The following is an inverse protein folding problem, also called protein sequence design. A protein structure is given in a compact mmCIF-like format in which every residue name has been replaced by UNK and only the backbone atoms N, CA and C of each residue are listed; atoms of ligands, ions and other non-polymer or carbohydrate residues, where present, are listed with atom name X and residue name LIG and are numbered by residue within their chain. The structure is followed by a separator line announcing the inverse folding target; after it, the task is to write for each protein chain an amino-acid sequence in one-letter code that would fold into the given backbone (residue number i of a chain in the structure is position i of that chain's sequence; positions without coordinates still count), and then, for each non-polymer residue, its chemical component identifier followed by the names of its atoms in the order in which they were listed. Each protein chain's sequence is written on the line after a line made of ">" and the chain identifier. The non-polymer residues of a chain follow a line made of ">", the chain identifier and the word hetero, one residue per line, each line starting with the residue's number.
data_IF_953656987904
#
_entry.id   IF_953656987904
#
_cell.length_a   1.000
_cell.length_b   1.000
_cell.length_c   1.000
_cell.angle_alpha   90.00
_cell.angle_beta   90.00
_cell.angle_gamma   90.00
#
_symmetry.space_group_name_H-M   'P 1'
#
loop_
_entity.id
_entity.type
_entity.pdbx_description
1 polymer ?
#
# COMPACT_ATOMS: atom_id res chain seq x y z
N UNK A 1 -51.95 67.21 2.64
CA UNK A 1 -51.86 65.62 3.49
C UNK A 1 -50.48 64.85 2.17
N UNK A 2 -49.32 64.82 2.58
CA UNK A 2 -48.36 64.43 2.03
C UNK A 2 -47.64 63.29 2.39
N UNK A 3 -48.23 61.84 1.41
CA UNK A 3 -47.48 60.48 1.77
C UNK A 3 -45.79 60.60 1.41
N UNK A 4 -45.04 60.19 2.68
CA UNK A 4 -43.98 59.80 2.39
C UNK A 4 -44.45 57.98 1.96
N UNK A 5 -43.13 57.83 1.10
CA UNK A 5 -42.87 56.47 0.71
C UNK A 5 -41.61 55.88 1.42
N UNK A 6 -41.63 55.32 1.83
CA UNK A 6 -40.64 54.50 2.71
C UNK A 6 -39.22 53.65 1.82
N UNK A 7 -38.67 54.04 0.71
CA UNK A 7 -37.92 52.35 0.08
C UNK A 7 -37.00 51.87 1.06
N UNK A 8 -37.43 50.48 0.80
CA UNK A 8 -37.05 49.54 1.73
C UNK A 8 -35.82 49.50 0.88
N UNK A 9 -34.50 49.25 1.63
CA UNK A 9 -33.72 48.45 0.68
C UNK A 9 -33.42 47.39 0.96
N UNK A 10 -33.66 46.14 0.29
CA UNK A 10 -33.12 44.74 0.21
C UNK A 10 -31.33 44.86 -0.39
N UNK A 11 -30.75 44.53 0.71
CA UNK A 11 -29.42 44.18 1.05
C UNK A 11 -29.06 42.39 0.93
N UNK A 12 -29.05 42.42 -0.48
CA UNK A 12 -28.85 40.69 -0.99
C UNK A 12 -27.42 40.10 -0.34
N UNK A 13 -27.14 39.86 0.84
CA UNK A 13 -25.62 39.37 1.46
C UNK A 13 -25.41 38.13 0.77
N UNK A 14 -24.60 38.23 -0.70
CA UNK A 14 -23.85 36.95 -1.10
C UNK A 14 -23.08 36.02 0.02
N UNK A 15 -23.50 35.04 -0.02
CA UNK A 15 -22.76 33.70 0.79
C UNK A 15 -21.74 33.90 -0.21
N UNK A 16 -20.28 34.04 -0.35
CA UNK A 16 -19.62 33.04 -1.39
C UNK A 16 -19.12 32.35 -0.15
N UNK A 17 -19.41 30.82 -0.56
CA UNK A 17 -19.69 29.70 -0.40
C UNK A 17 -17.56 29.62 -0.64
N UNK A 18 -16.77 29.59 0.55
CA UNK A 18 -15.61 28.94 0.73
C UNK A 18 -15.18 27.47 0.19
N UNK A 19 -14.40 27.56 -1.51
CA UNK A 19 -14.55 26.25 -1.17
C UNK A 19 -13.68 25.47 -0.55
N UNK A 20 -14.10 24.78 -0.74
CA UNK A 20 -13.95 23.48 0.89
C UNK A 20 -12.75 23.24 0.34
N UNK A 21 -12.01 23.41 1.66
CA UNK A 21 -10.12 22.79 1.49
C UNK A 21 -9.99 21.68 1.44
N UNK A 22 -10.13 21.42 -0.03
CA UNK A 22 -9.39 19.61 -0.39
C UNK A 22 -8.34 19.68 0.05
N UNK A 23 -8.02 18.82 1.22
CA UNK A 23 -7.25 17.78 1.75
C UNK A 23 -5.81 17.48 1.73
N UNK A 24 -5.00 17.83 1.66
CA UNK A 24 -3.74 17.87 1.61
C UNK A 24 -3.31 16.49 0.77
N UNK A 25 -2.63 16.82 -0.49
CA UNK A 25 -2.24 15.27 -1.15
C UNK A 25 -1.81 14.38 -0.30
N UNK A 26 -2.22 13.25 -0.41
CA UNK A 26 -1.59 12.28 0.42
C UNK A 26 -1.01 10.41 -0.73
N UNK A 27 0.05 10.33 0.05
CA UNK A 27 1.09 9.43 -0.42
C UNK A 27 1.35 8.45 0.62
N UNK A 28 0.86 7.00 0.50
CA UNK A 28 1.39 6.36 1.19
C UNK A 28 2.77 5.50 0.19
N UNK A 29 3.85 4.67 0.44
CA UNK A 29 4.57 4.11 0.44
C UNK A 29 5.19 2.95 1.04
N UNK A 30 4.68 1.70 -0.08
CA UNK A 30 5.02 0.69 0.52
C UNK A 30 6.96 0.03 -0.02
N UNK A 31 7.45 -0.32 0.75
CA UNK A 31 8.77 -1.25 0.39
C UNK A 31 8.81 -2.75 0.33
N UNK A 32 8.69 -2.98 -0.65
CA UNK A 32 8.45 -4.76 -0.68
C UNK A 32 9.72 -5.46 -0.08
N UNK A 33 9.28 -6.76 -0.31
CA UNK A 33 10.63 -8.16 -0.16
C UNK A 33 11.69 -7.69 0.57
N UNK A 34 11.18 -7.33 1.66
CA UNK A 34 12.08 -7.54 2.94
C UNK A 34 11.93 -8.74 3.30
N UNK A 35 13.24 -8.75 4.02
CA UNK A 35 13.41 -11.11 4.90
C UNK A 35 14.72 -11.64 3.98
N UNK A 36 15.60 -10.98 2.77
CA UNK A 36 16.31 -12.23 2.72
C UNK A 36 17.66 -11.27 3.46
N UNK A 37 17.54 -9.47 2.60
CA UNK A 37 18.95 -8.90 3.32
C UNK A 37 18.88 -7.79 4.61
N UNK A 38 19.47 -7.97 5.06
CA UNK A 38 19.84 -7.51 6.27
C UNK A 38 19.71 -6.12 6.05
N UNK A 39 21.22 -5.94 5.61
CA UNK A 39 21.54 -4.61 5.65
C UNK A 39 20.57 -3.61 4.83
N UNK A 40 19.86 -3.98 3.54
CA UNK A 40 19.15 -3.19 2.92
C UNK A 40 17.82 -3.19 3.54
N UNK A 41 17.57 -4.40 4.12
CA UNK A 41 16.12 -4.03 5.26
C UNK A 41 16.06 -3.01 6.42
N UNK A 42 17.36 -2.93 6.55
CA UNK A 42 17.81 -1.61 7.47
C UNK A 42 17.54 -0.22 7.07
N UNK A 43 18.36 -0.91 6.47
CA UNK A 43 18.47 1.12 5.18
C UNK A 43 16.87 1.48 5.20
N UNK A 44 15.86 0.48 4.63
CA UNK A 44 15.00 0.86 3.64
C UNK A 44 14.01 1.13 5.23
N UNK A 45 14.19 0.57 6.47
CA UNK A 45 13.25 0.58 7.92
C UNK A 45 13.75 2.24 8.37
N UNK A 46 15.20 2.39 7.98
CA UNK A 46 15.88 3.56 8.21
C UNK A 46 15.30 4.71 7.64
N UNK A 47 14.50 4.56 6.25
CA UNK A 47 13.71 5.73 5.46
C UNK A 47 12.87 6.96 6.25
N UNK A 48 12.95 8.16 6.13
CA UNK A 48 12.36 9.06 6.83
C UNK A 48 10.85 9.18 6.43
N UNK A 49 9.67 9.41 7.52
CA UNK A 49 8.61 9.38 7.57
C UNK A 49 7.96 8.15 8.41
N UNK A 50 6.59 7.41 7.83
CA UNK A 50 5.38 6.97 7.81
C UNK A 50 5.63 5.57 6.78
N UNK A 51 7.07 4.96 6.55
CA UNK A 51 6.81 4.50 5.26
C UNK A 51 6.72 2.68 6.07
N UNK A 52 5.71 1.82 5.14
CA UNK A 52 5.28 0.93 5.52
C UNK A 52 5.98 -0.18 4.70
N UNK A 53 6.44 -1.21 5.13
CA UNK A 53 7.27 -2.29 4.81
C UNK A 53 6.70 -3.50 4.79
N UNK A 54 6.51 -4.25 3.83
CA UNK A 54 6.15 -5.26 3.24
C UNK A 54 7.37 -6.78 3.28
N UNK A 55 6.98 -7.90 4.17
CA UNK A 55 7.88 -8.60 4.70
C UNK A 55 7.85 -10.30 4.51
N UNK A 56 8.59 -10.78 3.45
CA UNK A 56 8.42 -12.35 2.86
C UNK A 56 7.98 -13.25 4.35
N UNK A 57 7.36 -13.55 3.80
CA UNK A 57 7.49 -15.12 5.20
C UNK A 57 8.26 -16.10 5.36
N UNK A 58 8.64 -16.53 6.33
CA UNK A 58 9.84 -17.70 6.28
C UNK A 58 10.72 -17.27 5.57
N UNK A 59 11.53 -16.43 5.38
CA UNK A 59 12.47 -15.70 5.21
C UNK A 59 13.36 -15.50 6.15
N UNK A 60 14.99 -15.79 6.06
CA UNK A 60 16.26 -16.09 7.28
C UNK A 60 16.35 -14.87 8.50
N UNK A 61 15.70 -13.55 7.60
CA UNK A 61 15.43 -12.57 8.57
C UNK A 61 13.83 -11.60 9.15
N UNK A 62 13.07 -12.23 7.93
CA UNK A 62 11.49 -11.95 8.09
C UNK A 62 11.47 -11.37 9.86
N UNK A 63 11.30 -11.75 11.22
CA UNK A 63 11.05 -11.68 12.48
C UNK A 63 11.77 -10.07 12.87
N UNK A 64 12.79 -10.35 12.87
CA UNK A 64 14.51 -9.42 12.80
C UNK A 64 14.24 -7.88 12.06
N UNK A 65 13.56 -8.23 11.03
CA UNK A 65 12.99 -6.88 10.43
C UNK A 65 11.42 -6.47 10.59
N UNK A 66 11.10 -7.75 10.66
CA UNK A 66 9.40 -6.52 11.47
C UNK A 66 9.48 -6.22 12.76
N UNK A 67 10.46 -6.70 13.89
CA UNK A 67 10.42 -6.56 15.21
C UNK A 67 11.05 -4.68 14.87
N UNK A 68 12.10 -4.57 14.16
CA UNK A 68 12.79 -3.26 13.85
C UNK A 68 11.80 -1.99 13.26
N UNK A 69 11.38 -2.73 12.58
CA UNK A 69 10.38 -1.99 12.09
C UNK A 69 9.42 -1.00 13.11
N UNK A 70 9.05 -2.21 13.55
CA UNK A 70 7.54 -1.92 14.52
C UNK A 70 8.41 -1.41 15.86
N UNK A 71 9.37 -1.82 16.26
CA UNK A 71 10.35 -0.75 17.35
C UNK A 71 10.43 1.13 17.06
N UNK A 72 10.29 1.38 16.09
CA UNK A 72 10.64 2.42 15.21
C UNK A 72 8.87 3.31 14.35
N UNK A 73 8.12 2.31 15.11
CA UNK A 73 6.52 3.23 14.74
C UNK A 73 6.72 2.59 13.18
N UNK A 74 6.96 1.61 12.32
CA UNK A 74 6.73 1.95 11.43
C UNK A 74 5.54 0.59 11.22
N UNK A 75 4.90 0.65 10.18
CA UNK A 75 3.92 -0.21 9.57
C UNK A 75 4.50 -1.44 8.73
N UNK A 76 4.35 -2.83 9.14
CA UNK A 76 4.31 -4.00 8.96
C UNK A 76 3.84 -4.45 8.06
N UNK A 77 3.86 -4.99 7.05
CA UNK A 77 2.49 -6.00 5.74
C UNK A 77 3.43 -7.30 5.59
N UNK A 78 2.78 -8.48 6.13
CA UNK A 78 2.65 -9.69 5.43
C UNK A 78 2.98 -9.64 3.72
N UNK A 79 4.02 -10.01 2.98
CA UNK A 79 4.25 -9.98 1.65
C UNK A 79 4.46 -11.09 1.27
N UNK A 80 3.01 -11.90 0.95
CA UNK A 80 2.28 -13.07 0.67
C UNK A 80 2.61 -13.93 -0.63
N UNK A 81 3.69 -14.66 -1.05
CA UNK A 81 3.61 -15.14 -1.89
C UNK A 81 2.90 -15.62 -2.59
N UNK A 82 1.97 -15.41 -3.84
CA UNK A 82 1.13 -15.95 -4.93
C UNK A 82 1.40 -16.26 -6.12
N UNK A 83 0.95 -17.12 -6.43
CA UNK A 83 1.52 -17.72 -7.49
C UNK A 83 1.23 -16.70 -8.97
N UNK A 84 2.44 -16.74 -9.63
CA UNK A 84 2.84 -16.50 -10.97
C UNK A 84 2.26 -16.62 -12.15
N UNK A 85 2.42 -15.98 -13.54
CA UNK A 85 2.64 -17.02 -15.00
C UNK A 85 4.02 -17.22 -15.40
N UNK A 86 4.72 -16.43 -14.30
CA UNK A 86 6.19 -16.93 -14.86
C UNK A 86 6.01 -19.00 -14.53
N UNK A 87 6.97 -19.48 -15.37
CA UNK A 87 7.74 -21.10 -15.52
C UNK A 87 9.02 -20.73 -14.04
N UNK A 88 9.03 -19.69 -14.10
CA UNK A 88 10.33 -19.99 -12.34
C UNK A 88 9.29 -19.79 -11.03
N UNK A 89 9.76 -21.02 -10.90
CA UNK A 89 9.35 -21.72 -9.30
C UNK A 89 9.29 -20.51 -8.45
N UNK A 90 8.69 -20.28 -7.77
CA UNK A 90 9.15 -19.31 -6.26
C UNK A 90 9.73 -20.27 -5.29
N UNK A 91 10.77 -20.05 -5.01
CA UNK A 91 12.10 -20.92 -3.99
C UNK A 91 11.36 -19.94 -2.92
N UNK A 92 10.18 -19.48 -3.23
CA UNK A 92 10.03 -18.48 -1.09
C UNK A 92 9.34 -19.62 -0.50
N UNK A 93 9.84 -19.71 1.05
CA UNK A 93 9.23 -20.87 1.64
C UNK A 93 8.30 -20.94 2.06
N UNK A 94 7.44 -19.83 2.04
CA UNK A 94 5.85 -19.92 2.36
C UNK A 94 5.00 -19.48 1.09
N UNK A 95 4.47 -19.75 0.41
CA UNK A 95 3.55 -19.41 -0.92
C UNK A 95 2.33 -19.63 -0.78
N UNK A 96 0.89 -19.01 -1.44
CA UNK A 96 -0.21 -20.22 -1.94
C UNK A 96 -0.39 -19.88 -3.28
N UNK A 97 -0.55 -21.84 -3.96
CA UNK A 97 -0.70 -21.74 -5.35
C UNK A 97 -2.46 -22.22 -5.49
N UNK A 98 -2.54 -22.25 -7.30
CA UNK A 98 -3.63 -22.94 -7.65
C UNK A 98 -4.34 -24.25 -7.29
N UNK A 99 -3.40 -25.35 -6.79
CA UNK A 99 -3.63 -26.69 -6.60
C UNK A 99 -3.66 -26.36 -4.95
N UNK A 100 -3.68 -26.05 -4.23
CA UNK A 100 -3.61 -25.86 -2.36
C UNK A 100 -5.75 -25.79 -2.79
N UNK A 101 -6.08 -26.91 -1.64
CA UNK A 101 -7.40 -26.97 -1.15
C UNK A 101 -7.52 -25.57 -0.10
N UNK A 102 -9.07 -25.35 -0.19
CA UNK A 102 -9.04 -24.20 0.99
C UNK A 102 -8.13 -24.59 2.59
N UNK A 103 -8.36 -26.15 2.92
CA UNK A 103 -7.42 -26.13 4.36
C UNK A 103 -6.39 -26.15 4.12
N UNK A 104 -5.91 -26.18 3.06
CA UNK A 104 -4.36 -25.71 3.25
C UNK A 104 -3.92 -24.49 2.67
N UNK A 105 -4.57 -23.71 1.81
CA UNK A 105 -4.55 -22.04 1.69
C UNK A 105 -4.68 -21.51 3.12
N UNK A 106 -5.87 -21.89 4.24
CA UNK A 106 -5.36 -21.48 5.40
C UNK A 106 -4.38 -21.75 6.16
N UNK A 107 -4.09 -23.15 6.43
CA UNK A 107 -2.88 -23.03 7.09
C UNK A 107 -1.73 -22.75 6.74
N UNK A 108 -1.20 -22.62 5.49
CA UNK A 108 -0.55 -21.98 5.03
C UNK A 108 -0.32 -20.46 5.03
N UNK A 109 -1.54 -19.93 5.02
CA UNK A 109 -1.75 -18.66 5.60
C UNK A 109 -1.11 -18.18 6.63
N UNK A 110 -2.07 -19.31 7.68
CA UNK A 110 -1.79 -19.34 8.99
C UNK A 110 -0.01 -19.35 9.76
N UNK A 111 0.67 -20.07 8.43
CA UNK A 111 2.06 -20.37 8.86
C UNK A 111 2.78 -19.01 8.36
N UNK A 112 2.24 -18.23 7.47
CA UNK A 112 2.85 -17.21 6.65
C UNK A 112 3.17 -16.11 7.57
N UNK A 113 1.64 -16.01 8.21
CA UNK A 113 1.55 -14.63 9.56
C UNK A 113 1.99 -14.74 10.81
N UNK A 114 2.31 -16.28 11.05
CA UNK A 114 2.70 -16.40 12.41
C UNK A 114 4.39 -15.84 11.83
N UNK A 115 5.33 -16.53 11.02
CA UNK A 115 6.48 -15.85 10.68
C UNK A 115 7.06 -14.82 10.67
N UNK A 116 5.57 -13.69 10.53
CA UNK A 116 6.23 -12.01 10.47
C UNK A 116 5.41 -11.40 12.05
N UNK A 117 5.92 -10.79 12.81
CA UNK A 117 5.30 -10.45 14.35
C UNK A 117 5.03 -9.00 13.42
N UNK A 118 3.80 -8.73 13.97
CA UNK A 118 3.29 -7.01 13.98
C UNK A 118 2.66 -6.49 13.15
N UNK A 119 2.12 -7.45 12.06
CA UNK A 119 1.27 -7.56 10.87
C UNK A 119 0.17 -7.06 11.03
N UNK A 120 -0.09 -6.08 10.43
CA UNK A 120 -1.18 -4.95 10.68
C UNK A 120 -2.08 -5.23 8.84
N UNK A 121 -1.70 -5.64 8.17
CA UNK A 121 -1.99 -5.87 6.48
C UNK A 121 -1.40 -6.89 5.85
N UNK A 122 -1.88 -7.04 4.81
CA UNK A 122 -1.66 -7.95 3.61
C UNK A 122 -0.98 -7.48 2.19
N UNK A 123 -0.08 -7.86 1.40
CA UNK A 123 -0.02 -7.55 0.51
C UNK A 123 0.38 -8.66 -0.79
N UNK A 124 0.39 -8.80 -1.66
CA UNK A 124 0.93 -10.20 -2.59
C UNK A 124 2.26 -9.89 -3.26
N UNK A 125 3.47 -11.28 -3.01
CA UNK A 125 4.27 -10.80 -3.66
C UNK A 125 3.69 -11.93 -4.98
N UNK A 126 4.52 -11.03 -6.39
CA UNK A 126 4.04 -11.99 -7.76
C UNK A 126 2.41 -11.97 -7.65
N UNK A 127 2.10 -12.59 -7.58
CA UNK A 127 0.52 -13.09 -8.21
C UNK A 127 -0.34 -12.94 -9.21
N UNK A 128 0.54 -12.77 -10.64
CA UNK A 128 -0.12 -12.84 -11.88
C UNK A 128 -1.14 -13.37 -12.04
N UNK A 129 -1.09 -14.68 -11.68
CA UNK A 129 -1.95 -15.98 -12.31
C UNK A 129 -2.67 -15.84 -11.14
N UNK A 130 -2.75 -16.46 -9.53
CA UNK A 130 -3.33 -16.63 -8.44
C UNK A 130 -4.48 -15.21 -8.24
N UNK A 131 -4.33 -13.77 -8.47
CA UNK A 131 -5.13 -13.25 -8.34
C UNK A 131 -5.80 -12.78 -9.52
N UNK A 132 -6.08 -13.44 -10.03
CA UNK A 132 -6.99 -13.89 -11.37
C UNK A 132 -7.98 -14.54 -10.90
N UNK A 133 -7.64 -15.31 -9.78
CA UNK A 133 -8.40 -16.67 -9.89
C UNK A 133 -9.80 -16.61 -8.34
N UNK A 134 -11.12 -16.22 -9.16
CA UNK A 134 -11.85 -15.24 -8.19
C UNK A 134 -11.89 -16.74 -6.96
N UNK A 135 -11.82 -17.70 -6.59
CA UNK A 135 -12.40 -18.83 -5.70
C UNK A 135 -10.98 -18.83 -4.71
N UNK A 136 -9.92 -18.85 -5.18
CA UNK A 136 -8.80 -18.57 -4.35
C UNK A 136 -8.62 -17.11 -3.56
N UNK A 137 -8.85 -15.99 -4.40
CA UNK A 137 -8.72 -15.02 -3.98
C UNK A 137 -9.62 -14.59 -2.84
N UNK A 138 -11.17 -15.24 -3.30
CA UNK A 138 -12.31 -15.90 -1.71
C UNK A 138 -11.84 -16.11 -0.60
N UNK A 139 -11.38 -17.16 -0.66
CA UNK A 139 -10.74 -17.77 -0.06
C UNK A 139 -9.34 -17.32 1.30
N UNK A 140 -8.69 -16.83 0.81
CA UNK A 140 -7.79 -15.47 0.63
C UNK A 140 -8.10 -14.31 1.63
N UNK A 141 -9.53 -13.78 1.11
CA UNK A 141 -9.89 -12.73 2.06
C UNK A 141 -11.02 -13.22 2.68
N UNK A 142 -11.03 -14.21 2.86
CA UNK A 142 -12.19 -15.01 3.82
C UNK A 142 -10.92 -14.97 5.28
N UNK A 143 -10.35 -15.59 5.11
CA UNK A 143 -8.75 -15.70 5.90
C UNK A 143 -8.55 -14.51 6.35
N UNK A 144 -8.48 -13.26 5.91
CA UNK A 144 -8.10 -12.38 6.13
C UNK A 144 -8.82 -11.71 7.06
N UNK A 145 -10.47 -11.85 6.64
CA UNK A 145 -11.25 -11.27 7.55
C UNK A 145 -11.92 -11.71 8.86
N UNK A 146 -11.13 -13.41 8.95
CA UNK A 146 -11.20 -14.01 9.83
C UNK A 146 -10.23 -13.58 11.28
N UNK A 147 -9.11 -12.81 10.74
CA UNK A 147 -8.27 -12.40 11.72
C UNK A 147 -8.86 -10.58 11.96
N UNK A 148 -9.73 -10.36 11.96
CA UNK A 148 -10.82 -8.96 11.93
C UNK A 148 -10.02 -7.27 12.08
N UNK A 149 -8.65 -7.43 12.37
CA UNK A 149 -8.18 -5.84 11.76
C UNK A 149 -7.17 -6.17 10.64
N UNK A 150 -6.91 -6.88 10.20
CA UNK A 150 -5.99 -7.33 8.67
C UNK A 150 -7.00 -6.45 7.38
N UNK A 151 -6.43 -5.80 6.54
CA UNK A 151 -6.50 -5.19 5.44
C UNK A 151 -5.69 -5.99 3.96
N UNK A 152 -6.20 -5.80 3.04
CA UNK A 152 -5.30 -6.16 1.81
C UNK A 152 -4.97 -4.99 0.80
N UNK A 153 -3.65 -5.60 0.37
CA UNK A 153 -2.76 -4.06 -0.66
C UNK A 153 -3.19 -4.85 -1.93
N UNK A 154 -3.56 -4.80 -2.77
CA UNK A 154 -3.41 -5.34 -4.21
C UNK A 154 -2.00 -4.28 -4.59
N UNK A 155 -1.21 -5.25 -5.00
CA UNK A 155 -0.12 -5.01 -5.66
C UNK A 155 0.34 -4.98 -7.32
N UNK A 156 -0.74 -5.23 -7.68
CA UNK A 156 -1.30 -5.09 -8.99
C UNK A 156 -0.75 -5.16 -9.97
N UNK A 157 0.32 -6.84 -9.80
CA UNK A 157 0.89 -7.27 -11.12
C UNK A 157 0.11 -7.70 -12.60
N UNK A 158 -1.42 -7.59 -12.46
CA UNK A 158 -1.95 -7.68 -14.14
C UNK A 158 -2.65 -7.21 -13.43
N UNK A 159 -3.41 -6.59 -14.72
CA UNK A 159 -4.59 -5.95 -15.31
C UNK A 159 -6.11 -6.55 -14.75
N UNK A 160 -5.46 -8.00 -14.64
CA UNK A 160 -6.66 -9.04 -14.77
C UNK A 160 -7.01 -9.17 -13.32
N UNK A 161 -6.18 -8.65 -12.18
CA UNK A 161 -6.81 -8.93 -10.77
C UNK A 161 -8.32 -9.03 -10.39
N UNK A 162 -8.72 -9.58 -9.67
CA UNK A 162 -9.87 -9.93 -9.09
C UNK A 162 -10.00 -9.52 -7.62
N UNK A 163 -9.17 -8.73 -7.46
CA UNK A 163 -8.54 -8.80 -5.55
C UNK A 163 -9.37 -8.02 -5.02
N UNK A 164 -9.51 -6.61 -5.38
CA UNK A 164 -10.36 -5.96 -5.22
C UNK A 164 -11.83 -5.67 -4.99
N UNK A 165 -12.11 -6.53 -5.88
CA UNK A 165 -13.45 -7.41 -5.93
C UNK A 165 -13.41 -8.18 -4.87
N UNK A 166 -12.84 -9.45 -4.60
CA UNK A 166 -13.13 -10.31 -3.82
C UNK A 166 -12.77 -9.93 -2.57
N UNK A 167 -12.07 -8.99 -1.74
CA UNK A 167 -12.33 -8.34 -0.61
C UNK A 167 -13.50 -7.36 -0.34
N UNK A 168 -14.06 -6.59 -1.52
CA UNK A 168 -15.60 -5.82 -1.31
C UNK A 168 -16.14 -7.40 -1.15
N UNK A 169 -16.48 -8.65 -1.62
CA UNK A 169 -17.51 -9.28 -1.30
C UNK A 169 -16.74 -10.23 0.33
N UNK A 170 -15.92 -10.24 0.59
CA UNK A 170 -15.73 -10.51 2.07
C UNK A 170 -15.74 -9.58 2.94
N UNK A 171 -16.11 -8.48 2.54
CA UNK A 171 -16.02 -7.28 3.38
C UNK A 171 -14.49 -7.26 4.54
N UNK A 172 -13.30 -7.40 3.68
CA UNK A 172 -12.12 -7.21 4.08
C UNK A 172 -11.69 -5.27 3.59
N UNK A 173 -11.21 -4.45 4.27
CA UNK A 173 -10.67 -2.97 3.44
C UNK A 173 -9.44 -3.54 2.54
N UNK A 174 -9.57 -2.93 1.66
CA UNK A 174 -8.63 -3.01 0.49
C UNK A 174 -8.28 -1.89 -0.47
N UNK A 175 -6.99 -1.71 -0.44
CA UNK A 175 -6.56 -0.69 -2.07
C UNK A 175 -5.59 -1.46 -3.31
N UNK A 176 -5.26 -0.47 -3.40
CA UNK A 176 -4.76 -0.98 -4.79
C UNK A 176 -3.87 -0.12 -5.27
N UNK A 177 -2.11 -0.61 -5.65
CA UNK A 177 -1.19 0.31 -6.28
C UNK A 177 -1.59 1.18 -7.40
N UNK A 178 -1.16 2.18 -7.22
CA UNK A 178 -1.20 3.69 -8.27
C UNK A 178 0.25 3.50 -9.46
N UNK A 179 1.27 3.11 -8.28
CA UNK A 179 2.44 3.53 -9.22
C UNK A 179 3.45 2.41 -8.65
N UNK A 180 4.17 2.25 -9.14
CA UNK A 180 5.04 1.08 -9.56
C UNK A 180 7.08 2.22 -9.31
N UNK A 181 7.38 2.19 -8.38
CA UNK A 181 8.86 3.18 -7.98
C UNK A 181 9.71 2.44 -9.03
N UNK A 182 10.14 1.37 -9.04
CA UNK A 182 11.30 0.46 -10.01
C UNK A 182 11.00 -0.15 -10.86
N UNK A 183 10.30 0.22 -11.62
CA UNK A 183 9.48 -1.89 -12.57
C UNK A 183 11.33 -1.55 -13.36
N UNK A 184 11.79 -1.11 -13.47
CA UNK A 184 13.62 -1.58 -13.67
C UNK A 184 14.13 -0.88 -12.34
N UNK A 185 15.54 -1.03 -12.22
CA UNK A 185 16.22 -0.68 -11.32
C UNK A 185 17.49 0.64 -11.69
N UNK A 186 17.05 1.27 -12.48
CA UNK A 186 17.98 2.35 -12.99
C UNK A 186 16.89 3.99 -12.52
N UNK A 187 18.18 4.66 -12.11
CA UNK A 187 17.96 6.20 -11.32
C UNK A 187 17.08 6.40 -11.90
N UNK A 188 16.85 6.62 -13.56
CA UNK A 188 16.16 7.69 -14.07
C UNK A 188 14.54 6.87 -13.85
N UNK A 189 14.27 6.39 -14.13
CA UNK A 189 13.19 5.74 -13.96
C UNK A 189 12.65 5.58 -12.71
N UNK A 190 12.99 5.39 -12.00
CA UNK A 190 12.62 5.89 -9.97
C UNK A 190 12.71 7.32 -9.87
N UNK A 191 13.25 7.98 -9.98
CA UNK A 191 13.08 9.43 -10.74
C UNK A 191 11.64 9.54 -10.97
N UNK A 192 11.59 9.42 -12.39
CA UNK A 192 10.51 9.33 -13.27
C UNK A 192 8.83 8.97 -12.71
N UNK A 193 9.19 7.65 -11.98
CA UNK A 193 7.80 7.62 -11.57
C UNK A 193 7.36 8.49 -10.40
N UNK A 194 8.32 8.50 -9.01
CA UNK A 194 8.72 9.21 -7.86
C UNK A 194 7.69 10.53 -8.48
N UNK A 195 8.24 11.36 -9.33
CA UNK A 195 7.35 12.14 -9.87
C UNK A 195 6.04 12.14 -10.36
N UNK A 196 5.47 11.32 -11.20
CA UNK A 196 4.63 10.26 -11.46
C UNK A 196 3.55 10.44 -10.18
N UNK A 197 3.95 9.63 -9.02
CA UNK A 197 3.49 9.89 -8.08
C UNK A 197 2.81 10.92 -7.42
N UNK A 198 3.70 11.91 -7.35
CA UNK A 198 3.50 13.22 -6.90
C UNK A 198 2.42 14.00 -7.74
N UNK A 199 2.93 14.19 -8.92
CA UNK A 199 1.38 14.44 -10.39
C UNK A 199 0.35 13.83 -9.63
N UNK A 200 -0.12 12.22 -9.36
CA UNK A 200 -0.93 11.73 -9.08
C UNK A 200 -1.66 11.90 -7.91
N UNK A 201 -0.73 12.30 -7.07
CA UNK A 201 -1.52 12.32 -5.92
C UNK A 201 -1.93 14.00 -5.64
N UNK A 202 -1.88 14.98 -6.12
CA UNK A 202 -2.20 15.93 -6.61
C UNK A 202 -3.39 16.12 -7.38
N UNK A 203 -3.37 15.13 -8.11
CA UNK A 203 -4.75 14.84 -9.26
C UNK A 203 -5.90 14.31 -8.46
N UNK A 204 -5.58 13.39 -7.88
CA UNK A 204 -6.50 12.39 -6.92
C UNK A 204 -6.89 12.74 -5.53
N UNK A 205 -6.05 13.18 -4.77
CA UNK A 205 -5.99 13.10 -3.55
C UNK A 205 -5.46 12.61 -2.87
N UNK A 206 -4.83 11.32 -3.47
CA UNK A 206 -4.34 10.03 -2.51
C UNK A 206 -3.27 9.36 -3.75
N UNK A 207 -2.53 8.49 -3.26
CA UNK A 207 -1.51 7.47 -4.31
C UNK A 207 -0.85 6.66 -3.12
N UNK A 208 -1.48 5.19 -3.94
CA UNK A 208 -0.65 4.22 -3.24
C UNK A 208 1.02 3.90 -4.25
N UNK A 209 1.73 3.34 -3.72
CA UNK A 209 3.32 3.31 -4.53
C UNK A 209 4.15 2.37 -3.81
N UNK A 210 4.18 0.93 -4.66
CA UNK A 210 5.29 0.49 -3.89
C UNK A 210 6.61 0.58 -4.67
N UNK A 211 7.74 0.58 -3.94
CA UNK A 211 9.07 0.30 -4.64
C UNK A 211 9.75 -0.84 -3.83
N UNK A 212 11.00 -1.43 -3.81
CA UNK A 212 11.85 -2.24 -3.32
C UNK A 212 13.13 -1.96 -2.54
N UNK A 213 13.64 -2.57 -1.46
CA UNK A 213 14.74 -1.94 -1.14
C UNK A 213 16.16 -2.23 -2.42
N UNK A 214 16.16 -1.54 -3.33
CA UNK A 214 17.25 -1.13 -4.26
C UNK A 214 18.14 0.10 -4.17
N UNK A 215 19.00 0.20 -4.03
CA UNK A 215 20.20 1.14 -4.09
C UNK A 215 19.43 2.42 -4.68
N UNK A 216 19.07 2.34 -5.73
CA UNK A 216 18.26 3.69 -6.32
C UNK A 216 16.74 3.93 -5.67
N UNK A 217 16.20 3.32 -5.41
CA UNK A 217 14.86 3.31 -5.19
C UNK A 217 15.28 4.01 -3.69
N UNK A 218 16.39 3.36 -2.49
CA UNK A 218 16.28 3.83 -0.99
C UNK A 218 16.97 4.99 -1.58
N UNK A 219 18.43 5.99 -1.86
CA UNK A 219 18.83 6.67 -2.52
C UNK A 219 18.42 8.01 -2.70
N UNK A 220 16.52 7.77 -3.63
CA UNK A 220 16.03 8.54 -4.03
C UNK A 220 15.16 9.08 -3.13
N UNK A 221 14.31 7.73 -2.54
CA UNK A 221 13.80 7.92 -1.34
C UNK A 221 13.85 8.73 0.01
N UNK A 222 15.85 8.34 0.30
CA UNK A 222 16.19 9.19 1.55
C UNK A 222 16.25 10.86 1.32
N UNK A 223 16.19 10.98 -0.19
CA UNK A 223 16.43 12.58 -0.37
C UNK A 223 15.65 13.36 -0.46
N UNK A 224 14.09 12.90 -1.00
CA UNK A 224 13.08 12.94 -1.49
C UNK A 224 12.34 13.03 -0.39
N UNK A 225 11.83 12.15 0.63
CA UNK A 225 10.43 11.95 1.30
C UNK A 225 10.86 13.17 2.24
N UNK A 226 11.74 13.54 3.14
CA UNK A 226 11.56 15.28 4.38
C UNK A 226 11.26 16.09 3.27
N UNK A 227 11.43 16.21 1.53
CA UNK A 227 10.43 17.91 1.31
C UNK A 227 9.46 17.87 1.01
N UNK A 228 8.83 16.22 1.02
CA UNK A 228 7.34 16.45 0.26
C UNK A 228 6.50 17.09 1.03
N UNK A 229 6.71 17.22 2.23
CA UNK A 229 5.42 18.34 3.37
C UNK A 229 5.38 19.56 2.55
N UNK A 230 7.24 20.02 2.33
CA UNK A 230 7.15 21.49 1.38
C UNK A 230 6.58 21.31 0.02
N UNK A 231 6.57 20.71 -0.54
CA UNK A 231 5.54 20.90 -1.58
C UNK A 231 4.59 20.14 -1.85
N UNK A 232 3.90 20.47 -0.11
CA UNK A 232 2.28 20.48 -0.08
C UNK A 232 1.97 18.72 -0.23
N UNK A 233 2.66 17.72 -0.37
CA UNK A 233 2.52 16.02 -0.17
C UNK A 233 2.30 15.85 1.36
N UNK A 234 1.16 15.30 1.98
CA UNK A 234 1.69 14.13 3.28
C UNK A 234 1.85 13.18 3.11
N UNK A 235 2.98 12.37 3.53
CA UNK A 235 3.20 10.82 3.90
C UNK A 235 2.50 10.05 4.51
N UNK A 236 1.34 9.43 4.69
CA UNK A 236 0.67 8.79 5.44
C UNK A 236 1.04 6.97 5.27
N UNK A 237 0.62 6.80 6.66
CA UNK A 237 0.91 4.93 6.37
C UNK A 237 -0.44 4.14 5.72
N UNK A 238 -0.51 3.42 4.98
CA UNK A 238 -0.83 2.68 4.07
C UNK A 238 -2.22 2.49 4.76
N UNK A 239 -2.47 2.32 6.40
CA UNK A 239 -3.61 2.21 6.92
C UNK A 239 -4.54 3.29 7.12
N UNK A 240 -3.58 4.49 7.43
CA UNK A 240 -4.67 5.58 7.20
C UNK A 240 -5.88 5.83 5.83
N UNK A 241 -5.05 5.24 4.41
CA UNK A 241 -5.62 5.01 3.49
C UNK A 241 -6.40 4.13 3.00
N UNK A 242 -6.51 2.98 3.92
CA UNK A 242 -6.99 2.03 3.74
C UNK A 242 -8.77 1.99 4.83
N UNK A 243 -10.12 2.05 4.34
CA UNK A 243 -11.04 2.36 5.01
C UNK A 243 -11.72 2.01 4.68
#
# INVERSE_FOLDING_TARGET
>A
MIRKRARLAAMMLLFASAPGAAGQPQVAIIIDDLGYQLEAGRRAIGLPGPVTFAVLPGTPRAAALAEWAHERGKEVLLHLPLQANSDDKDDEPIGIDLDMSRETLASTFDAALSSVPYVVGVNGHRGSLLTRHPGHMLWLMEEIRARNDLFFVDSYTTVHSVALQMASEAGVSAVRRDIFLDPDRSPGTVVLQFERMKRLARKRGFVVAIGHPYRSTLELLERELPKLREQGIELVTISELVK
#
